data_IF_557013417022
#
_entry.id   IF_557013417022
#
_cell.length_a   1.000
_cell.length_b   1.000
_cell.length_c   1.000
_cell.angle_alpha   90.00
_cell.angle_beta   90.00
_cell.angle_gamma   90.00
#
_symmetry.space_group_name_H-M   'P 1'
#
loop_
_entity.id
_entity.type
_entity.pdbx_description
1 polymer ?
#
# COMPACT_ATOMS: atom_id res chain seq x y z
N UNK A 1 13.11 4.65 8.27
CA UNK A 1 12.28 3.49 8.66
C UNK A 1 12.56 1.74 9.55
N UNK A 2 13.28 1.36 8.75
CA UNK A 2 13.74 -0.44 9.43
C UNK A 2 13.77 0.14 10.67
N UNK A 3 15.27 0.91 11.61
CA UNK A 3 15.19 1.56 12.58
C UNK A 3 14.40 1.74 13.84
N UNK A 4 13.18 2.69 12.92
CA UNK A 4 11.94 2.89 13.86
C UNK A 4 10.99 1.43 14.24
N UNK A 5 10.96 0.35 13.18
CA UNK A 5 10.25 -0.70 13.28
C UNK A 5 11.41 -1.99 14.27
N UNK A 6 12.62 -1.62 14.71
CA UNK A 6 13.22 -2.37 15.42
C UNK A 6 12.94 -1.98 17.30
N UNK A 7 12.60 -0.10 17.24
CA UNK A 7 12.28 0.57 18.60
C UNK A 7 10.78 0.28 18.75
N UNK A 8 9.55 0.17 17.87
CA UNK A 8 8.25 -0.42 17.48
C UNK A 8 8.37 -1.89 18.38
N UNK A 9 9.33 -3.02 18.26
CA UNK A 9 9.05 -3.88 18.93
C UNK A 9 9.51 -4.02 20.00
N UNK A 10 10.67 -3.43 20.26
CA UNK A 10 11.17 -3.30 21.67
C UNK A 10 10.15 -2.53 22.47
N UNK A 11 9.55 -1.33 22.62
CA UNK A 11 8.14 -0.90 22.91
C UNK A 11 6.99 -1.61 23.20
N UNK A 12 7.04 -2.59 22.45
CA UNK A 12 5.96 -3.78 22.63
C UNK A 12 6.34 -5.01 23.63
N UNK A 13 7.53 -4.99 24.13
CA UNK A 13 8.05 -5.69 25.05
C UNK A 13 8.81 -6.90 24.11
N UNK A 14 8.99 -6.92 22.69
CA UNK A 14 9.70 -7.97 22.08
C UNK A 14 11.29 -7.76 21.89
N UNK A 15 12.10 -8.65 21.76
CA UNK A 15 13.40 -8.92 21.83
C UNK A 15 13.75 -8.70 20.25
N UNK A 16 14.01 -7.38 19.78
CA UNK A 16 13.92 -7.30 17.86
C UNK A 16 15.72 -8.16 17.94
N UNK A 17 16.09 -8.83 18.68
CA UNK A 17 17.29 -9.74 18.31
C UNK A 17 17.34 -11.45 18.26
N UNK A 18 15.72 -11.56 19.09
CA UNK A 18 15.78 -12.91 18.79
C UNK A 18 15.41 -13.02 17.33
N UNK A 19 16.06 -14.82 17.12
CA UNK A 19 16.10 -15.26 15.29
C UNK A 19 14.54 -14.76 14.22
N UNK A 20 13.43 -14.78 14.85
CA UNK A 20 12.48 -14.56 14.37
C UNK A 20 12.10 -13.29 14.31
N UNK A 21 12.54 -12.48 15.12
CA UNK A 21 12.10 -10.76 14.51
C UNK A 21 13.91 -10.46 13.80
N UNK A 22 14.77 -11.13 13.22
CA UNK A 22 15.89 -10.73 13.08
C UNK A 22 15.95 -9.22 11.51
N UNK A 23 14.88 -10.26 11.10
CA UNK A 23 14.36 -9.51 9.52
C UNK A 23 13.56 -8.93 9.63
N UNK A 24 12.37 -8.75 10.87
CA UNK A 24 11.08 -8.56 10.94
C UNK A 24 10.94 -6.70 10.01
N UNK A 25 12.15 -6.13 10.94
CA UNK A 25 12.43 -4.58 10.50
C UNK A 25 12.20 -4.57 9.52
N UNK A 26 12.85 -4.66 8.23
CA UNK A 26 13.19 -4.87 6.99
C UNK A 26 12.24 -5.20 6.20
N UNK A 27 11.43 -6.02 6.91
CA UNK A 27 10.31 -6.68 5.92
C UNK A 27 9.45 -5.84 6.29
N UNK A 28 8.82 -5.47 7.51
CA UNK A 28 7.97 -4.29 7.80
C UNK A 28 8.02 -3.20 7.10
N UNK A 29 9.39 -2.60 7.09
CA UNK A 29 9.73 -1.45 6.08
C UNK A 29 8.99 -1.41 5.01
N UNK A 30 9.78 -2.37 4.31
CA UNK A 30 9.31 -2.84 2.48
C UNK A 30 8.10 -3.07 2.66
N UNK A 31 7.32 -3.85 3.54
CA UNK A 31 5.35 -3.89 3.14
C UNK A 31 4.69 -2.02 3.67
N UNK A 32 5.30 -1.39 4.57
CA UNK A 32 4.69 -0.37 4.45
C UNK A 32 4.80 0.53 3.17
N UNK A 33 6.32 0.61 2.69
CA UNK A 33 6.26 1.23 1.56
C UNK A 33 5.78 1.02 -0.08
N UNK A 34 5.56 -0.16 0.32
CA UNK A 34 4.26 -1.07 -0.93
C UNK A 34 3.03 -0.45 -0.56
N UNK A 35 2.33 -0.46 0.59
CA UNK A 35 0.90 0.13 0.66
C UNK A 35 0.65 1.04 0.58
N UNK A 36 1.83 2.28 0.71
CA UNK A 36 1.92 3.33 0.27
C UNK A 36 2.23 4.07 -0.71
N UNK A 37 2.83 3.05 -1.86
CA UNK A 37 3.34 3.80 -2.69
C UNK A 37 2.33 4.70 -3.79
N UNK A 38 1.32 4.26 -3.64
CA UNK A 38 0.48 5.51 -4.03
C UNK A 38 0.85 7.10 -4.07
N UNK A 39 1.21 7.68 -2.83
CA UNK A 39 2.11 8.51 -2.58
C UNK A 39 2.80 9.13 -3.65
N UNK A 40 3.93 8.11 -4.20
CA UNK A 40 4.82 8.55 -5.23
C UNK A 40 4.16 8.04 -6.53
N UNK A 41 2.89 7.94 -6.60
CA UNK A 41 2.47 7.96 -8.30
C UNK A 41 1.92 9.55 -8.54
N UNK A 42 1.97 9.72 -9.65
CA UNK A 42 1.46 10.92 -10.17
C UNK A 42 0.37 10.17 -11.26
N UNK A 43 -1.19 10.49 -10.84
CA UNK A 43 -2.09 10.80 -10.96
C UNK A 43 -2.21 11.01 -12.47
N UNK A 44 -2.14 12.02 -12.95
CA UNK A 44 -1.77 12.51 -14.34
C UNK A 44 -1.21 12.10 -15.40
N UNK A 45 0.01 11.58 -14.86
CA UNK A 45 1.03 10.86 -15.69
C UNK A 45 0.11 9.22 -15.87
N UNK A 46 -0.49 8.47 -15.18
CA UNK A 46 -0.70 7.73 -14.92
C UNK A 46 -2.10 7.47 -16.17
N UNK A 47 -2.89 8.53 -16.34
CA UNK A 47 -4.16 8.78 -16.77
C UNK A 47 -3.30 9.31 -18.19
N UNK A 48 -2.97 9.81 -18.27
CA UNK A 48 -2.38 10.16 -20.02
C UNK A 48 -1.41 9.11 -20.54
N UNK A 49 -0.87 8.30 -20.52
CA UNK A 49 -0.51 7.54 -20.60
C UNK A 49 -1.32 6.38 -21.20
N UNK A 50 -2.64 6.16 -20.61
CA UNK A 50 -3.92 5.42 -20.58
C UNK A 50 -4.45 6.06 -21.61
N UNK A 51 -5.02 7.22 -22.03
CA UNK A 51 -6.19 7.49 -23.01
C UNK A 51 -5.76 7.28 -24.08
N UNK A 52 -7.04 6.76 -24.65
CA UNK A 52 -7.53 6.55 -26.12
C UNK A 52 -8.65 7.79 -26.66
N UNK A 53 -8.22 7.93 -27.93
CA UNK A 53 -9.04 8.81 -28.82
C UNK A 53 -10.04 7.60 -29.42
N UNK A 54 -11.09 7.18 -28.53
CA UNK A 54 -12.34 6.62 -29.53
C UNK A 54 -13.45 7.45 -29.20
N UNK A 55 -14.68 6.94 -30.28
CA UNK A 55 -16.03 7.95 -30.59
C UNK A 55 -17.11 6.34 -29.73
N UNK A 56 -17.47 6.95 -27.90
CA UNK A 56 -17.78 5.51 -27.19
C UNK A 56 -19.03 6.14 -26.88
N UNK A 57 -20.02 6.00 -26.63
CA UNK A 57 -21.14 6.53 -26.46
C UNK A 57 -21.89 5.43 -25.25
N UNK A 58 -21.90 4.15 -25.25
CA UNK A 58 -22.24 3.42 -24.20
C UNK A 58 -21.15 3.29 -22.65
N UNK A 59 -22.16 2.74 -21.52
CA UNK A 59 -21.55 3.01 -20.49
C UNK A 59 -20.71 2.03 -20.41
N UNK A 60 -19.64 2.13 -19.81
CA UNK A 60 -18.10 1.09 -19.46
C UNK A 60 -18.35 0.68 -18.19
N UNK A 61 -18.31 -0.22 -18.02
CA UNK A 61 -18.12 -1.01 -16.16
C UNK A 61 -16.85 -1.30 -16.44
N UNK A 62 -16.29 -1.20 -15.05
CA UNK A 62 -14.98 -1.93 -14.96
C UNK A 62 -15.46 -2.55 -13.37
N UNK A 63 -15.03 -3.55 -13.29
CA UNK A 63 -15.79 -4.56 -12.35
C UNK A 63 -14.79 -5.43 -11.23
N UNK A 64 -14.67 -5.45 -10.21
CA UNK A 64 -13.79 -6.13 -9.19
C UNK A 64 -12.55 -5.88 -9.57
N UNK A 65 -12.66 -4.71 -9.49
CA UNK A 65 -11.01 -3.18 -8.75
C UNK A 65 -10.53 -3.99 -7.82
N UNK A 66 -9.45 -4.50 -7.20
CA UNK A 66 -8.74 -4.59 -6.42
C UNK A 66 -8.36 -3.52 -5.74
N UNK A 67 -8.40 -3.22 -4.71
CA UNK A 67 -8.32 -1.73 -3.50
C UNK A 67 -7.49 -2.14 -2.50
N UNK A 68 -6.69 -1.50 -1.99
CA UNK A 68 -5.16 -2.18 -1.02
C UNK A 68 -5.20 -0.73 -0.29
N UNK A 69 -5.84 -0.58 0.64
CA UNK A 69 -5.12 0.74 1.55
C UNK A 69 -5.08 0.77 3.15
N UNK A 70 -4.28 1.81 3.48
CA UNK A 70 -4.19 1.43 5.12
C UNK A 70 -5.13 2.54 6.10
N UNK A 71 -5.51 2.35 6.79
CA UNK A 71 -6.65 3.20 7.67
C UNK A 71 -5.38 4.66 8.71
N UNK A 72 -6.04 5.71 8.41
CA UNK A 72 -5.78 6.50 8.51
C UNK A 72 -4.96 6.53 10.54
N UNK A 73 -6.18 5.76 11.18
CA UNK A 73 -6.43 6.39 12.74
C UNK A 73 -5.35 4.96 13.30
N UNK A 74 -5.11 3.54 12.58
CA UNK A 74 -4.23 2.89 13.44
C UNK A 74 -3.29 2.38 12.27
N UNK A 75 -2.98 2.75 11.38
CA UNK A 75 -2.28 2.41 10.03
C UNK A 75 -2.56 0.44 9.79
N UNK A 76 -3.45 0.45 9.88
CA UNK A 76 -3.67 -0.94 9.97
C UNK A 76 -4.03 -1.40 8.64
N UNK A 77 -3.33 -2.36 7.55
CA UNK A 77 -4.22 -2.42 6.50
C UNK A 77 -5.20 -2.90 5.65
N UNK A 78 -5.95 -2.29 4.78
CA UNK A 78 -7.39 -3.23 4.58
C UNK A 78 -7.68 -3.11 2.90
N UNK A 79 -8.19 -4.46 2.96
CA UNK A 79 -8.66 -3.99 1.13
C UNK A 79 -10.28 -4.23 0.75
N UNK A 80 -10.17 -4.46 -0.34
CA UNK A 80 -11.95 -4.57 -1.14
C UNK A 80 -11.50 -4.37 -2.36
N UNK A 81 -12.75 -4.29 -3.05
CA UNK A 81 -13.00 -4.09 -4.40
C UNK A 81 -14.00 -3.10 -4.71
N UNK A 82 -13.52 -2.53 -5.78
CA UNK A 82 -14.49 -1.08 -6.21
C UNK A 82 -14.83 -1.55 -7.93
N UNK A 83 -16.25 -0.99 -8.05
CA UNK A 83 -16.65 -0.97 -9.62
C UNK A 83 -16.74 0.67 -9.76
N UNK A 84 -16.72 0.59 -10.78
CA UNK A 84 -16.40 2.01 -12.28
C UNK A 84 -17.12 2.06 -13.27
#
# INVERSE_FOLDING_TARGET
MQDLYASVLTELGEDPNREGLLKTPERVAKAMQFLTNGYQLNPDEIIESAIFHEDYSEMVIVKDIEVYSMCEHHMLPFFGKAHV
#
